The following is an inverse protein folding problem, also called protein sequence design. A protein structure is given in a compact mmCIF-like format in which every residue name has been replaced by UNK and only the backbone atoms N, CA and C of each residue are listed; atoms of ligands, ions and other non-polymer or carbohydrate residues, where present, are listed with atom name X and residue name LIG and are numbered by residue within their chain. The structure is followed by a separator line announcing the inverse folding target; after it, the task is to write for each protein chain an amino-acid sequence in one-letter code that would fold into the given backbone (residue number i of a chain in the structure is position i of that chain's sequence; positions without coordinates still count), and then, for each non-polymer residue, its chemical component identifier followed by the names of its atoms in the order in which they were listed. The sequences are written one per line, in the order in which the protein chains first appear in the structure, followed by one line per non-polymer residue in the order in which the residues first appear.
data_IF_996555741754
#
_entry.id   IF_996555741754
#
_cell.length_a   1.000
_cell.length_b   1.000
_cell.length_c   1.000
_cell.angle_alpha   90.00
_cell.angle_beta   90.00
_cell.angle_gamma   90.00
#
_symmetry.space_group_name_H-M   'P 1'
#
loop_
_entity.id
_entity.type
_entity.pdbx_description
1 polymer ?
#
# COMPACT_ATOMS: atom_id res chain seq x y z
N UNK A 1 -0.31 -22.06 5.77
CA UNK A 1 -0.53 -20.54 5.56
C UNK A 1 -2.58 -21.00 5.09
N UNK A 2 -3.10 -21.59 4.13
CA UNK A 2 -4.10 -21.66 3.66
C UNK A 2 -5.49 -22.29 5.00
N UNK A 3 -5.21 -22.99 5.65
CA UNK A 3 -5.91 -23.71 6.78
C UNK A 3 -5.65 -22.38 7.98
N UNK A 4 -4.89 -22.04 8.91
CA UNK A 4 -4.66 -20.91 9.08
C UNK A 4 -5.11 -19.28 8.95
N UNK A 5 -4.95 -19.48 7.59
CA UNK A 5 -6.19 -18.12 7.39
C UNK A 5 -7.44 -18.65 6.77
N UNK A 6 -7.90 -19.41 7.31
CA UNK A 6 -9.38 -20.23 7.24
C UNK A 6 -9.79 -20.03 8.00
N UNK A 7 -9.14 -20.63 9.23
CA UNK A 7 -9.39 -20.50 10.56
C UNK A 7 -9.92 -18.90 11.05
N UNK A 8 -8.54 -17.95 10.77
CA UNK A 8 -8.88 -16.27 11.64
C UNK A 8 -9.78 -16.21 10.47
N UNK A 9 -9.98 -16.17 9.07
CA UNK A 9 -10.99 -15.71 8.46
C UNK A 9 -12.63 -16.26 9.07
N UNK A 10 -12.87 -17.30 9.43
CA UNK A 10 -13.95 -17.65 10.17
C UNK A 10 -14.64 -16.88 11.35
N UNK A 11 -13.09 -17.16 12.40
CA UNK A 11 -13.51 -15.88 13.59
C UNK A 11 -13.91 -14.48 13.46
N UNK A 12 -13.39 -14.14 12.63
CA UNK A 12 -13.43 -13.04 11.92
C UNK A 12 -15.19 -12.92 11.74
N UNK A 13 -15.73 -13.66 10.57
CA UNK A 13 -17.10 -13.52 10.06
C UNK A 13 -17.83 -14.39 10.86
N UNK A 14 -17.62 -14.84 12.43
CA UNK A 14 -18.30 -15.27 13.77
C UNK A 14 -18.62 -14.19 14.43
N UNK A 15 -17.69 -13.03 14.36
CA UNK A 15 -17.81 -11.80 15.42
C UNK A 15 -18.64 -10.90 14.38
N UNK A 16 -19.74 -10.63 15.53
CA UNK A 16 -21.16 -9.79 15.70
C UNK A 16 -20.90 -8.31 14.49
N UNK A 17 -19.52 -8.02 15.52
CA UNK A 17 -19.02 -6.38 14.64
C UNK A 17 -18.32 -6.40 13.82
N UNK A 18 -17.50 -7.63 13.15
CA UNK A 18 -16.91 -7.81 12.25
C UNK A 18 -17.97 -7.74 10.91
N UNK A 19 -18.93 -8.11 10.72
CA UNK A 19 -20.20 -7.78 9.89
C UNK A 19 -20.13 -6.48 9.71
N UNK A 20 -20.38 -5.76 10.94
CA UNK A 20 -20.77 -3.88 11.12
C UNK A 20 -18.92 -3.32 10.74
N UNK A 21 -18.13 -3.48 10.98
CA UNK A 21 -16.83 -3.26 10.28
C UNK A 21 -16.81 -2.97 8.80
N UNK A 22 -17.40 -4.25 8.33
CA UNK A 22 -17.52 -4.05 6.55
C UNK A 22 -18.48 -3.22 6.01
N UNK A 23 -18.94 -2.69 6.75
CA UNK A 23 -19.94 -1.66 6.20
C UNK A 23 -19.52 0.19 6.37
N UNK A 24 -18.21 0.15 7.07
CA UNK A 24 -18.16 1.17 7.69
C UNK A 24 -16.65 1.30 7.92
N UNK A 25 -16.05 0.72 7.54
CA UNK A 25 -14.47 1.03 7.16
C UNK A 25 -13.70 1.61 8.53
N UNK A 26 -12.53 2.19 8.45
CA UNK A 26 -11.91 2.70 9.36
C UNK A 26 -13.26 3.66 10.55
N UNK A 27 -13.85 4.12 9.87
CA UNK A 27 -14.65 4.94 10.69
C UNK A 27 -15.78 3.96 11.93
N UNK A 28 -15.76 2.68 11.61
CA UNK A 28 -16.36 1.55 12.87
C UNK A 28 -15.38 1.87 13.70
N UNK A 29 -13.99 1.59 13.56
CA UNK A 29 -13.31 1.61 14.60
C UNK A 29 -12.78 2.91 15.60
N UNK A 30 -12.74 4.31 14.69
CA UNK A 30 -12.91 4.96 15.64
C UNK A 30 -14.15 5.71 16.29
N UNK A 31 -15.18 4.60 15.55
CA UNK A 31 -16.99 5.13 16.29
C UNK A 31 -16.49 4.32 18.02
N UNK A 32 -16.16 3.20 17.71
CA UNK A 32 -16.34 2.29 18.79
C UNK A 32 -15.10 2.23 19.75
N UNK A 33 -14.25 3.50 19.32
CA UNK A 33 -12.98 3.60 20.50
C UNK A 33 -13.89 4.84 21.02
N UNK A 34 -14.11 5.34 20.76
CA UNK A 34 -14.93 6.98 21.11
C UNK A 34 -16.04 6.11 22.22
N UNK A 35 -16.59 5.42 21.91
CA UNK A 35 -17.55 5.08 22.88
C UNK A 35 -17.12 4.48 23.55
N UNK A 36 -15.85 3.57 23.46
CA UNK A 36 -15.01 3.14 24.47
C UNK A 36 -14.81 3.79 25.57
N UNK A 37 -14.14 5.30 25.26
CA UNK A 37 -13.67 6.18 25.69
C UNK A 37 -14.28 6.54 27.04
N UNK A 38 -16.31 7.15 26.13
CA UNK A 38 -16.94 7.91 27.05
C UNK A 38 -17.43 6.56 28.29
N UNK A 39 -17.80 5.35 27.85
CA UNK A 39 -18.64 4.56 28.55
C UNK A 39 -18.00 4.10 29.64
N UNK A 40 -16.21 3.71 29.46
CA UNK A 40 -15.38 2.81 29.99
C UNK A 40 -14.18 3.62 30.78
N UNK A 41 -14.73 4.47 31.21
CA UNK A 41 -13.55 5.87 30.89
C UNK A 41 -12.26 5.47 31.81
N UNK A 42 -12.26 4.16 33.62
CA UNK A 42 -10.83 4.07 33.71
C UNK A 42 -10.68 2.91 33.26
N UNK A 43 -10.81 1.96 32.06
CA UNK A 43 -10.64 1.05 31.17
C UNK A 43 -9.59 2.07 30.22
N UNK A 44 -10.29 2.84 29.94
CA UNK A 44 -10.20 3.86 28.51
C UNK A 44 -8.82 4.65 28.85
N UNK A 45 -8.82 5.13 29.87
CA UNK A 45 -7.49 5.52 30.84
C UNK A 45 -6.41 4.91 30.61
N UNK A 46 -6.52 4.00 31.30
CA UNK A 46 -5.62 2.76 31.27
C UNK A 46 -4.85 2.38 30.30
N UNK A 47 -5.84 2.23 29.06
CA UNK A 47 -5.22 2.17 27.33
C UNK A 47 -4.64 3.47 27.07
N UNK A 48 -5.24 4.96 26.95
CA UNK A 48 -5.06 5.73 26.19
C UNK A 48 -3.90 6.83 26.66
N UNK A 49 -3.87 7.00 28.25
CA UNK A 49 -3.18 7.75 28.77
C UNK A 49 -1.75 7.51 29.25
N UNK A 50 -1.11 6.57 28.79
CA UNK A 50 -0.15 6.23 28.72
C UNK A 50 0.49 6.64 27.06
N UNK A 51 0.10 7.00 25.86
CA UNK A 51 0.69 7.46 24.50
C UNK A 51 0.65 8.99 24.92
N UNK A 52 0.08 9.52 25.45
CA UNK A 52 -0.18 11.17 25.74
C UNK A 52 0.83 11.53 26.95
N UNK A 53 1.38 12.94 27.14
CA UNK A 53 2.19 13.76 27.92
C UNK A 53 1.36 14.45 28.93
N UNK A 54 1.29 15.38 29.79
CA UNK A 54 1.18 15.89 30.82
C UNK A 54 1.23 17.25 30.18
N UNK A 55 0.01 17.67 30.19
CA UNK A 55 -0.53 19.41 29.83
C UNK A 55 -2.40 19.60 29.85
N UNK A 56 -2.63 20.52 29.32
CA UNK A 56 -3.94 21.20 29.80
C UNK A 56 -5.06 21.46 28.89
N UNK A 57 -5.84 20.75 29.01
CA UNK A 57 -7.00 21.01 27.98
C UNK A 57 -8.60 21.50 28.95
N UNK A 58 -9.72 21.31 28.21
CA UNK A 58 -11.14 21.95 29.04
C UNK A 58 -11.48 20.81 29.54
N UNK A 59 -11.13 19.95 29.10
CA UNK A 59 -11.90 18.74 30.41
C UNK A 59 -11.59 17.00 29.36
N UNK A 60 -12.69 15.95 29.97
CA UNK A 60 -12.58 14.79 29.43
C UNK A 60 -13.76 15.17 28.42
N UNK A 61 -13.47 14.60 27.23
CA UNK A 61 -14.35 14.37 26.03
C UNK A 61 -13.63 13.76 25.02
N UNK A 62 -14.81 13.38 23.54
CA UNK A 62 -13.38 12.58 22.30
C UNK A 62 -14.07 13.67 21.14
N UNK A 63 -13.65 13.49 20.03
CA UNK A 63 -14.09 14.34 18.79
C UNK A 63 -13.54 13.03 18.29
N UNK A 64 -14.53 13.19 16.75
CA UNK A 64 -14.34 12.41 15.60
C UNK A 64 -14.51 12.91 14.64
N UNK A 65 -13.72 12.62 13.36
CA UNK A 65 -13.90 13.45 11.74
C UNK A 65 -13.44 14.73 12.06
N UNK A 66 -13.07 15.23 13.10
CA UNK A 66 -12.74 16.69 13.25
C UNK A 66 -11.17 16.91 12.13
N UNK A 67 -11.35 17.90 11.07
CA UNK A 67 -10.59 18.25 10.59
C UNK A 67 -9.96 16.83 9.16
N UNK A 68 -10.70 16.08 9.20
CA UNK A 68 -10.02 14.79 8.83
C UNK A 68 -9.06 14.07 9.35
N UNK A 69 -9.24 14.41 11.04
CA UNK A 69 -8.73 13.51 11.92
C UNK A 69 -9.82 12.44 12.32
N UNK A 70 -9.24 11.54 12.31
CA UNK A 70 -9.96 10.32 12.87
C UNK A 70 -10.68 10.33 13.99
N UNK A 71 -10.00 10.49 15.05
CA UNK A 71 -10.11 10.58 16.88
C UNK A 71 -9.41 11.28 17.29
N UNK A 72 -10.10 12.15 18.27
CA UNK A 72 -9.07 12.35 19.16
C UNK A 72 -9.75 12.52 20.61
N UNK A 73 -8.39 12.45 21.21
CA UNK A 73 -9.50 12.04 23.04
C UNK A 73 -8.38 13.15 23.94
N UNK A 74 -9.59 13.66 25.04
CA UNK A 74 -8.80 14.52 25.56
C UNK A 74 -9.25 14.54 27.08
N UNK A 75 -8.08 15.03 27.63
CA UNK A 75 -8.25 15.33 29.11
C UNK A 75 -8.14 16.54 30.19
N UNK A 76 -8.11 16.85 31.06
CA UNK A 76 -8.24 18.02 31.79
C UNK A 76 -6.66 18.23 32.30
N UNK A 77 -5.96 16.91 32.33
CA UNK A 77 -4.63 17.16 32.82
C UNK A 77 -3.36 16.38 31.66
N UNK A 78 -3.50 15.85 30.20
CA UNK A 78 -3.12 15.65 29.53
C UNK A 78 -3.11 16.26 27.96
N UNK A 79 -1.89 16.24 27.53
CA UNK A 79 -2.35 16.94 26.00
C UNK A 79 -3.03 15.81 25.07
N UNK A 80 -4.16 16.46 24.27
CA UNK A 80 -4.67 15.67 23.67
C UNK A 80 -4.00 14.71 22.50
N UNK A 81 -4.72 13.58 22.53
CA UNK A 81 -3.84 12.16 21.58
C UNK A 81 -5.22 12.34 20.30
N UNK A 82 -4.19 12.40 19.32
CA UNK A 82 -4.85 11.84 18.36
C UNK A 82 -4.16 10.94 17.60
N UNK A 83 -5.24 9.85 17.34
CA UNK A 83 -5.05 8.76 16.36
C UNK A 83 -5.87 8.55 15.32
N UNK A 84 -4.75 8.15 14.13
CA UNK A 84 -5.15 7.93 13.06
C UNK A 84 -5.05 6.60 12.51
N UNK A 85 -6.54 6.12 12.37
CA UNK A 85 -6.64 4.76 12.14
C UNK A 85 -6.08 4.24 10.36
N UNK A 86 -5.70 3.07 10.19
CA UNK A 86 -5.42 2.27 8.79
C UNK A 86 -5.73 0.90 9.33
N UNK A 87 -6.84 0.56 8.59
CA UNK A 87 -6.93 -0.90 8.84
C UNK A 87 -7.09 -1.70 7.28
N UNK A 88 -7.93 -0.61 6.65
CA UNK A 88 -8.51 -1.10 5.13
C UNK A 88 -7.05 -0.41 3.83
N UNK A 89 -6.61 0.58 5.08
CA UNK A 89 -5.75 1.96 3.97
C UNK A 89 -4.13 1.13 4.60
N UNK A 90 -3.12 1.36 3.79
CA UNK A 90 -1.54 1.40 4.13
C UNK A 90 -1.77 3.26 4.75
N UNK A 91 -0.41 2.56 5.64
CA UNK A 91 -0.21 4.44 6.00
C UNK A 91 0.46 5.19 5.04
N UNK A 92 0.53 6.68 5.24
CA UNK A 92 0.96 7.19 4.02
C UNK A 92 1.53 8.52 4.46
N UNK A 93 3.19 8.83 4.44
CA UNK A 93 3.81 9.74 4.85
C UNK A 93 3.18 11.18 4.97
N UNK A 94 2.78 11.68 3.96
CA UNK A 94 2.21 12.59 3.09
C UNK A 94 0.78 13.32 4.24
N UNK A 95 0.20 12.15 4.06
CA UNK A 95 -1.02 12.55 5.26
C UNK A 95 -0.62 12.44 6.64
N UNK A 96 0.31 11.94 6.90
CA UNK A 96 0.47 11.81 8.84
C UNK A 96 1.36 13.48 9.30
N UNK A 97 2.14 14.07 7.61
CA UNK A 97 2.21 15.18 7.77
C UNK A 97 1.36 16.49 7.39
N UNK A 98 0.44 16.22 6.80
CA UNK A 98 -0.56 16.61 6.67
C UNK A 98 -1.65 17.22 8.04
N UNK A 99 -1.50 15.57 8.95
CA UNK A 99 -2.02 16.31 10.25
C UNK A 99 -1.55 17.16 11.02
N UNK A 100 0.35 16.63 11.33
CA UNK A 100 0.64 17.34 12.12
C UNK A 100 0.73 18.95 11.76
N UNK A 101 0.43 19.59 10.77
CA UNK A 101 -0.09 21.03 10.12
C UNK A 101 -0.84 21.40 10.62
N UNK A 102 -1.73 20.70 10.98
CA UNK A 102 -3.25 20.28 11.37
C UNK A 102 -3.35 21.17 13.09
N UNK A 103 -2.20 19.61 13.47
CA UNK A 103 -2.30 20.09 15.52
C UNK A 103 -1.31 20.80 15.68
N UNK A 104 -0.15 21.35 14.71
CA UNK A 104 0.59 22.51 15.51
C UNK A 104 -0.41 23.49 15.56
N UNK A 105 -1.49 24.00 14.69
CA UNK A 105 -2.56 24.94 15.11
C UNK A 105 -2.86 25.27 16.50
N UNK A 106 -2.75 24.11 17.03
CA UNK A 106 -3.30 23.76 18.88
C UNK A 106 -2.66 24.54 19.73
N UNK A 107 -3.28 25.17 20.61
CA UNK A 107 -2.87 25.70 21.73
C UNK A 107 -1.82 24.90 22.72
N UNK A 108 -2.19 22.88 22.83
CA UNK A 108 -1.36 22.44 23.15
C UNK A 108 -0.93 21.60 22.50
N UNK A 109 0.65 21.09 22.01
CA UNK A 109 1.13 19.85 21.10
C UNK A 109 0.63 18.67 21.36
N UNK A 110 -0.16 17.94 20.57
CA UNK A 110 -0.87 16.56 21.10
C UNK A 110 0.05 15.87 21.28
N UNK A 111 -0.34 14.74 21.14
CA UNK A 111 0.47 13.69 21.08
C UNK A 111 -0.49 13.14 20.07
N UNK A 112 0.42 12.10 18.63
CA UNK A 112 0.34 11.56 17.83
C UNK A 112 0.23 10.08 17.97
N UNK A 113 -0.60 9.38 17.50
CA UNK A 113 -0.79 7.64 17.14
C UNK A 113 -1.25 7.46 16.02
N UNK A 114 -0.19 6.87 15.08
CA UNK A 114 -0.80 5.71 14.18
C UNK A 114 -1.01 4.42 14.69
N UNK A 115 -2.46 4.08 14.55
CA UNK A 115 -3.10 2.97 15.12
C UNK A 115 -2.87 2.34 13.65
N UNK A 116 -2.34 0.97 13.12
CA UNK A 116 -2.81 0.21 11.74
C UNK A 116 -2.58 -0.97 12.32
N UNK A 117 -3.19 -2.01 11.54
CA UNK A 117 -2.77 -3.59 11.22
C UNK A 117 -1.82 -3.74 10.47
N UNK A 118 -1.06 -2.77 9.44
CA UNK A 118 0.01 -3.09 9.15
C UNK A 118 1.18 -2.19 9.80
N UNK A 119 2.84 -2.68 9.30
CA UNK A 119 3.52 -1.56 10.20
C UNK A 119 3.67 -0.61 8.79
N UNK A 120 4.14 0.61 9.03
CA UNK A 120 4.70 2.21 8.38
C UNK A 120 6.00 1.07 7.81
N UNK A 121 6.01 1.40 6.10
CA UNK A 121 7.34 1.56 6.09
C UNK A 121 8.39 2.79 5.80
N UNK A 122 8.23 3.63 6.35
CA UNK A 122 8.52 4.73 6.38
C UNK A 122 8.96 5.36 7.75
N UNK A 123 9.79 6.23 7.85
CA UNK A 123 10.27 7.15 9.56
C UNK A 123 8.94 7.44 10.03
N UNK A 124 8.43 7.47 10.86
CA UNK A 124 7.44 8.07 11.66
C UNK A 124 7.25 9.63 12.53
N UNK A 125 8.57 9.71 12.38
CA UNK A 125 9.17 11.30 13.29
C UNK A 125 8.18 11.21 14.51
N UNK A 126 7.59 11.57 14.54
CA UNK A 126 6.56 12.29 15.69
C UNK A 126 5.38 11.49 16.34
N UNK A 127 5.35 10.53 15.41
CA UNK A 127 4.06 9.78 15.14
C UNK A 127 4.80 8.37 16.21
N UNK A 128 3.75 7.88 17.28
CA UNK A 128 3.72 6.93 18.26
C UNK A 128 3.16 5.68 17.24
N UNK A 129 3.68 4.62 16.76
CA UNK A 129 3.29 3.51 16.09
C UNK A 129 2.23 2.79 17.59
N UNK A 130 0.86 2.23 17.19
CA UNK A 130 0.22 1.22 17.63
C UNK A 130 -0.08 0.21 17.10
N UNK A 131 0.06 -0.85 17.17
CA UNK A 131 -0.26 -1.97 16.67
C UNK A 131 -1.88 -2.26 17.17
N UNK A 132 -2.79 -3.36 16.00
CA UNK A 132 -3.91 -3.31 16.28
C UNK A 132 -3.71 -4.81 17.33
N UNK A 133 -2.93 -5.52 17.74
CA UNK A 133 -2.31 -6.32 18.41
C UNK A 133 -2.38 -5.98 19.90
N UNK A 134 -1.34 -4.70 19.91
CA UNK A 134 -1.25 -4.03 20.95
C UNK A 134 -2.07 -3.66 21.88
N UNK A 135 -3.06 -2.59 20.90
CA UNK A 135 -4.30 -2.42 21.42
C UNK A 135 -5.37 -3.26 21.90
N UNK A 136 -5.62 -4.60 21.19
CA UNK A 136 -6.32 -5.59 21.86
C UNK A 136 -5.78 -5.93 23.42
N UNK A 137 -4.53 -6.08 22.97
CA UNK A 137 -4.00 -6.49 24.47
C UNK A 137 -3.98 -5.79 25.84
N UNK A 138 -3.63 -4.48 25.44
CA UNK A 138 -4.15 -3.10 26.60
C UNK A 138 -5.44 -3.02 27.17
N UNK A 139 -5.93 -3.37 25.75
CA UNK A 139 -7.89 -3.54 26.44
C UNK A 139 -8.06 -4.59 27.34
N UNK A 140 -7.81 -5.19 26.61
CA UNK A 140 -8.15 -6.90 27.65
C UNK A 140 -7.40 -6.85 29.33
N UNK A 141 -6.55 -5.75 29.21
CA UNK A 141 -5.56 -5.67 30.15
C UNK A 141 -6.20 -4.96 31.31
N UNK A 142 -7.33 -3.79 30.63
CA UNK A 142 -7.48 -2.67 31.36
C UNK A 142 -8.67 -2.69 31.69
N UNK A 143 -10.11 -4.10 31.47
CA UNK A 143 -11.16 -4.53 31.42
C UNK A 143 -11.38 -4.76 32.62
N UNK A 144 -12.53 -4.27 33.59
CA UNK A 144 -13.09 -4.75 34.70
C UNK A 144 -13.43 -6.26 34.61
N UNK A 145 -13.37 -7.58 35.71
CA UNK A 145 -14.13 -8.50 36.20
C UNK A 145 -14.99 -8.28 35.58
N UNK A 146 -16.09 -9.02 34.99
CA UNK A 146 -17.22 -8.77 35.00
C UNK A 146 -18.03 -8.45 33.39
N UNK A 147 -19.41 -8.77 33.30
CA UNK A 147 -19.97 -9.35 32.18
C UNK A 147 -21.00 -8.24 31.37
N UNK A 148 -20.79 -6.74 32.03
CA UNK A 148 -21.53 -5.90 31.53
C UNK A 148 -21.49 -5.69 29.62
N UNK A 149 -22.83 -5.23 29.65
CA UNK A 149 -22.76 -5.24 27.88
C UNK A 149 -21.27 -4.81 27.11
N UNK A 150 -21.08 -3.15 27.60
CA UNK A 150 -19.80 -2.63 27.49
C UNK A 150 -18.39 -3.28 27.40
N UNK A 151 -18.30 -3.88 28.79
CA UNK A 151 -16.99 -5.26 28.83
C UNK A 151 -17.06 -6.11 27.47
N UNK A 152 -18.08 -7.13 27.84
CA UNK A 152 -18.80 -7.95 26.62
C UNK A 152 -17.94 -7.49 25.15
N UNK A 153 -18.63 -6.28 25.12
CA UNK A 153 -18.75 -5.79 23.59
C UNK A 153 -17.12 -5.63 22.98
N UNK A 154 -16.21 -4.78 24.16
CA UNK A 154 -15.10 -4.33 24.00
C UNK A 154 -14.17 -5.83 23.96
N UNK A 155 -14.33 -6.58 25.23
CA UNK A 155 -13.51 -8.05 24.65
C UNK A 155 -14.06 -8.43 23.39
N UNK A 156 -15.04 -8.32 22.23
CA UNK A 156 -15.49 -9.27 21.21
C UNK A 156 -14.54 -8.07 20.20
N UNK A 157 -14.12 -6.71 20.63
CA UNK A 157 -13.34 -5.98 19.70
C UNK A 157 -12.11 -6.00 19.92
N UNK A 158 -11.50 -6.05 21.28
CA UNK A 158 -10.32 -6.98 20.92
C UNK A 158 -10.17 -7.86 20.17
N UNK A 159 -10.84 -9.32 20.51
CA UNK A 159 -10.75 -10.18 19.55
C UNK A 159 -10.58 -10.09 18.19
N UNK A 160 -11.48 -9.24 17.73
CA UNK A 160 -11.50 -8.63 16.11
C UNK A 160 -10.50 -7.93 15.83
N UNK A 161 -9.85 -7.25 16.29
CA UNK A 161 -9.16 -6.67 16.22
C UNK A 161 -7.70 -7.35 15.72
N UNK A 162 -7.33 -8.25 17.45
CA UNK A 162 -6.28 -9.04 16.78
C UNK A 162 -6.29 -10.14 15.67
N UNK A 163 -7.74 -10.48 15.72
CA UNK A 163 -7.63 -11.26 14.10
C UNK A 163 -7.27 -10.87 13.05
N UNK A 164 -8.14 -9.80 12.95
CA UNK A 164 -7.43 -8.67 11.51
C UNK A 164 -5.71 -8.72 11.65
N UNK A 165 -5.25 -8.33 12.56
CA UNK A 165 -3.92 -8.10 12.82
C UNK A 165 -3.45 -9.41 12.20
N UNK A 166 -3.39 -10.78 12.70
CA UNK A 166 -2.85 -11.97 12.52
C UNK A 166 -3.26 -12.16 11.07
N UNK A 167 -4.34 -12.26 10.89
CA UNK A 167 -4.52 -12.14 9.26
C UNK A 167 -4.38 -11.45 8.52
N UNK A 168 -3.74 -9.99 8.51
CA UNK A 168 -2.55 -9.45 7.61
C UNK A 168 -1.77 -9.79 7.66
N UNK A 169 -0.74 -9.97 8.88
CA UNK A 169 0.02 -10.74 9.05
C UNK A 169 0.50 -12.65 8.36
N UNK A 170 -0.19 -12.76 8.26
CA UNK A 170 -0.82 -14.09 7.65
C UNK A 170 -0.46 -14.56 6.07
N UNK A 171 -1.04 -13.25 5.24
CA UNK A 171 -1.07 -13.07 3.68
C UNK A 171 0.17 -12.28 3.80
N UNK A 172 1.29 -11.73 4.45
CA UNK A 172 2.32 -11.23 4.27
C UNK A 172 3.08 -12.13 3.64
N UNK A 173 4.40 -11.47 3.26
CA UNK A 173 5.51 -12.34 2.30
C UNK A 173 6.39 -13.16 3.33
N UNK A 174 6.59 -14.43 2.97
CA UNK A 174 7.17 -15.08 3.73
C UNK A 174 8.36 -15.91 3.06
N UNK A 175 8.39 -15.99 1.88
CA UNK A 175 9.55 -15.99 0.83
C UNK A 175 9.51 -15.79 -0.41
N UNK A 176 10.35 -16.08 -1.20
CA UNK A 176 10.92 -15.31 -2.59
C UNK A 176 10.33 -16.45 -3.48
N UNK A 177 10.49 -17.58 -3.19
CA UNK A 177 9.00 -18.45 -4.22
C UNK A 177 7.64 -18.63 -4.22
N UNK A 178 6.85 -17.32 -3.65
CA UNK A 178 5.27 -17.29 -2.86
C UNK A 178 4.81 -17.01 -4.74
N UNK A 179 3.76 -16.77 -4.40
CA UNK A 179 3.28 -16.09 -6.03
C UNK A 179 2.87 -14.51 -5.52
N UNK A 180 2.82 -13.42 -6.13
CA UNK A 180 3.02 -12.46 -6.16
C UNK A 180 1.56 -12.43 -5.66
N UNK A 181 0.61 -12.67 -6.17
CA UNK A 181 -0.65 -12.52 -5.12
C UNK A 181 -1.33 -13.47 -5.23
N UNK A 182 -1.79 -13.29 -3.90
CA UNK A 182 -2.87 -14.26 -3.42
C UNK A 182 -3.89 -15.00 -3.86
N UNK A 183 -4.38 -16.26 -4.10
CA UNK A 183 -5.15 -17.25 -5.04
C UNK A 183 -6.58 -16.91 -4.30
N UNK A 184 -6.94 -16.56 -5.25
CA UNK A 184 -8.72 -16.38 -4.90
C UNK A 184 -9.46 -17.29 -4.20
N UNK A 185 -8.97 -19.05 -4.18
CA UNK A 185 -9.32 -19.95 -3.59
C UNK A 185 -8.97 -19.34 -1.79
N UNK A 186 -7.93 -19.02 -1.60
CA UNK A 186 -8.13 -18.54 -0.08
C UNK A 186 -8.60 -17.06 0.18
N UNK A 187 -8.96 -16.05 -0.50
CA UNK A 187 -9.72 -15.08 -0.30
C UNK A 187 -10.99 -15.42 -0.49
N UNK A 188 -11.75 -16.59 -1.14
CA UNK A 188 -12.71 -17.09 -0.87
C UNK A 188 -13.72 -17.05 0.74
N UNK A 189 -12.72 -17.54 1.70
CA UNK A 189 -12.83 -17.42 2.84
C UNK A 189 -13.85 -16.18 3.43
N UNK A 190 -13.25 -14.96 2.93
CA UNK A 190 -13.48 -13.71 3.28
C UNK A 190 -14.73 -13.32 3.10
N UNK A 191 -16.23 -12.83 3.12
CA UNK A 191 -17.52 -12.57 2.81
C UNK A 191 -17.59 -11.66 1.45
N UNK A 192 -16.88 -10.36 2.30
CA UNK A 192 -16.43 -9.25 2.31
C UNK A 192 -15.40 -8.70 1.07
N UNK A 193 -16.15 -7.92 0.14
CA UNK A 193 -14.50 -7.48 -0.96
C UNK A 193 -13.82 -6.54 -0.61
N UNK A 194 -14.34 -5.62 0.23
CA UNK A 194 -13.69 -4.72 1.12
C UNK A 194 -12.66 -5.12 1.78
N UNK A 195 -12.95 -6.06 2.38
CA UNK A 195 -11.31 -6.70 3.09
C UNK A 195 -10.79 -8.05 2.09
N UNK A 196 -10.84 -8.45 0.65
CA UNK A 196 -10.65 -9.10 -0.38
C UNK A 196 -9.38 -8.07 -0.47
N UNK A 197 -10.29 -6.62 -1.09
CA UNK A 197 -8.80 -6.03 -1.58
C UNK A 197 -8.07 -5.00 -0.61
N UNK A 198 -8.18 -5.01 0.81
CA UNK A 198 -7.70 -4.73 1.70
C UNK A 198 -6.42 -5.58 2.10
N UNK A 199 -6.53 -7.06 2.12
CA UNK A 199 -5.89 -8.26 1.78
C UNK A 199 -4.80 -8.18 0.59
N UNK A 200 -5.56 -7.16 -0.41
CA UNK A 200 -4.61 -7.48 -1.70
C UNK A 200 -3.46 -6.18 -1.83
N UNK A 201 -3.96 -5.01 -1.11
CA UNK A 201 -3.23 -4.00 -0.71
C UNK A 201 -2.02 -4.16 -0.19
N UNK A 202 -2.31 -4.76 1.08
CA UNK A 202 -1.10 -5.31 2.43
C UNK A 202 -0.28 -6.47 1.43
N UNK A 203 -1.04 -6.37 0.31
CA UNK A 203 0.20 -8.34 -0.01
C UNK A 203 1.06 -6.89 -1.02
N UNK A 204 0.22 -6.66 -1.91
CA UNK A 204 0.96 -5.33 -3.05
C UNK A 204 1.70 -4.39 -2.45
N UNK A 205 1.78 -3.71 -1.23
CA UNK A 205 2.52 -2.96 -0.30
C UNK A 205 3.76 -3.71 0.22
N UNK A 206 3.40 -5.65 0.83
CA UNK A 206 4.62 -5.66 1.11
C UNK A 206 5.91 -6.12 -0.43
N UNK A 207 4.88 -6.48 -1.71
CA UNK A 207 5.78 -6.88 -2.50
C UNK A 207 6.59 -5.55 -3.04
N UNK A 208 5.74 -4.46 -3.32
CA UNK A 208 6.80 -3.03 -3.55
C UNK A 208 7.70 -2.89 -2.68
N UNK A 209 7.52 -3.08 -1.14
CA UNK A 209 8.69 -3.05 -0.24
C UNK A 209 10.03 -3.73 -0.54
N UNK A 210 9.58 -5.01 -0.88
CA UNK A 210 10.40 -6.24 -1.21
C UNK A 210 11.63 -5.51 -2.23
N UNK A 211 11.20 -4.86 -3.33
CA UNK A 211 11.37 -4.53 -4.89
C UNK A 211 12.08 -3.76 -4.09
N UNK A 212 11.87 -2.68 -3.63
CA UNK A 212 12.59 -1.15 -2.46
C UNK A 212 13.75 -1.48 -2.32
N UNK A 213 13.75 -2.47 -1.27
CA UNK A 213 14.85 -3.37 -0.76
C UNK A 213 16.07 -3.68 -1.53
N UNK A 214 15.65 -4.60 -2.41
CA UNK A 214 16.73 -5.16 -3.07
C UNK A 214 17.09 -4.87 -4.77
N UNK A 215 16.54 -3.85 -4.94
CA UNK A 215 16.94 -2.71 -6.28
C UNK A 215 16.96 -1.14 -5.48
N UNK A 216 17.53 -1.02 -4.46
CA UNK A 216 17.85 0.35 -3.79
C UNK A 216 18.14 1.76 -3.90
N UNK A 217 18.79 1.69 -5.31
CA UNK A 217 18.87 2.74 -6.59
C UNK A 217 18.26 2.75 -7.61
N UNK A 218 16.47 2.25 -7.63
CA UNK A 218 15.86 2.31 -8.46
C UNK A 218 15.16 4.11 -8.33
N UNK A 219 15.57 5.15 -8.93
CA UNK A 219 15.54 6.26 -9.38
C UNK A 219 13.84 6.91 -8.12
N UNK A 220 12.76 6.20 -9.05
CA UNK A 220 11.67 6.18 -8.46
C UNK A 220 11.23 4.83 -7.46
N UNK A 221 11.07 4.91 -6.39
CA UNK A 221 10.69 3.87 -5.61
C UNK A 221 9.21 2.97 -6.17
N UNK A 222 9.50 1.85 -6.23
CA UNK A 222 8.16 0.91 -6.12
C UNK A 222 7.29 1.08 -5.98
N UNK A 223 6.49 1.69 -6.22
CA UNK A 223 4.45 1.70 -5.82
C UNK A 223 3.38 0.59 -5.70
N UNK A 224 2.97 1.04 -4.96
CA UNK A 224 1.66 -0.19 -5.09
C UNK A 224 0.51 0.50 -4.94
N UNK A 225 -0.63 -0.23 -5.34
CA UNK A 225 -2.04 0.18 -5.32
C UNK A 225 -2.97 -0.87 -5.88
N UNK A 226 -4.51 -0.20 -5.91
CA UNK A 226 -5.77 -0.66 -6.47
C UNK A 226 -5.70 0.07 -7.92
N UNK A 227 -6.33 -1.26 -8.64
CA UNK A 227 -6.81 -0.26 -9.81
C UNK A 227 -8.18 -1.16 -10.51
N UNK A 228 -9.42 -0.85 -9.64
CA UNK A 228 -10.68 -0.68 -10.16
C UNK A 228 -10.81 -2.64 -9.62
N UNK A 229 -10.62 -2.39 -8.14
CA UNK A 229 -10.42 -3.83 -6.98
C UNK A 229 -9.27 -4.91 -7.55
N UNK A 230 -8.44 -4.26 -8.53
CA UNK A 230 -7.34 -5.36 -9.11
C UNK A 230 -5.72 -4.84 -8.28
N UNK A 231 -5.18 -5.53 -7.47
CA UNK A 231 -4.02 -4.80 -7.27
C UNK A 231 -3.09 -4.89 -8.25
N UNK A 232 -2.08 -3.84 -7.95
CA UNK A 232 -1.09 -3.23 -8.78
C UNK A 232 0.45 -2.94 -8.33
N UNK A 233 0.89 -3.25 -8.42
CA UNK A 233 2.27 -2.68 -8.43
C UNK A 233 3.73 -2.27 -9.43
N UNK A 234 4.21 -1.37 -9.52
CA UNK A 234 5.08 -0.63 -10.31
C UNK A 234 6.60 0.25 -10.01
N UNK A 235 6.99 0.37 -11.01
CA UNK A 235 8.25 1.02 -11.22
C UNK A 235 7.77 1.38 -12.91
N UNK A 236 8.30 3.18 -12.95
CA UNK A 236 8.52 3.56 -13.67
C UNK A 236 9.34 5.14 -13.29
N UNK A 237 10.74 5.14 -14.26
CA UNK A 237 11.71 5.70 -14.22
C UNK A 237 11.63 6.52 -15.12
N UNK A 238 12.52 7.66 -14.57
CA UNK A 238 12.47 8.59 -16.00
C UNK A 238 14.01 8.84 -16.63
N UNK A 239 13.78 8.67 -17.98
CA UNK A 239 14.71 8.55 -18.94
C UNK A 239 14.51 9.65 -20.29
N UNK A 240 15.74 10.18 -20.48
CA UNK A 240 15.83 10.93 -21.46
C UNK A 240 16.59 10.29 -22.51
N UNK A 241 15.70 10.12 -23.96
CA UNK A 241 16.46 8.94 -24.93
C UNK A 241 16.33 9.09 -26.28
N UNK A 242 17.30 9.04 -26.75
CA UNK A 242 16.78 9.71 -28.74
C UNK A 242 15.98 10.53 -28.98
N UNK A 243 16.03 11.88 -28.28
CA UNK A 243 15.00 13.07 -28.33
C UNK A 243 13.70 13.15 -27.59
N UNK A 244 13.54 11.84 -27.01
CA UNK A 244 11.79 11.42 -26.33
C UNK A 244 12.11 11.64 -24.31
N UNK A 245 11.25 12.42 -24.18
CA UNK A 245 11.05 12.92 -22.57
C UNK A 245 10.06 11.68 -22.34
N UNK A 246 10.41 10.67 -21.35
CA UNK A 246 9.27 9.42 -20.81
C UNK A 246 9.97 8.93 -19.46
N UNK A 247 8.65 8.01 -19.14
CA UNK A 247 9.13 7.37 -17.72
C UNK A 247 8.91 5.79 -18.73
N UNK A 248 10.01 4.77 -18.43
CA UNK A 248 9.95 3.32 -18.68
C UNK A 248 10.01 2.51 -17.40
N UNK A 249 9.46 1.46 -17.68
CA UNK A 249 9.21 0.36 -16.43
C UNK A 249 8.64 -0.60 -16.81
N UNK A 250 7.85 -0.82 -15.89
CA UNK A 250 6.67 -1.87 -15.36
C UNK A 250 5.74 -1.64 -14.38
N UNK A 251 4.67 -2.50 -15.02
CA UNK A 251 3.37 -2.58 -14.16
C UNK A 251 2.93 -4.39 -14.20
N UNK A 252 2.66 -4.80 -12.92
CA UNK A 252 1.64 -5.88 -12.71
C UNK A 252 0.86 -5.84 -12.16
N UNK A 253 -0.50 -5.71 -13.13
CA UNK A 253 -1.76 -5.39 -12.43
C UNK A 253 -2.67 -6.74 -12.46
N UNK A 254 -2.64 -7.63 -11.37
CA UNK A 254 -3.29 -8.66 -11.42
C UNK A 254 -2.15 -9.25 -11.82
N UNK A 255 -3.05 -10.67 -13.09
CA UNK A 255 -1.98 -11.28 -13.66
C UNK A 255 -1.61 -10.73 -14.89
N UNK A 256 -1.48 -9.39 -15.10
CA UNK A 256 -0.62 -8.95 -15.95
C UNK A 256 0.77 -8.65 -16.04
N UNK A 257 1.50 -9.09 -16.24
CA UNK A 257 2.88 -7.82 -16.22
C UNK A 257 3.16 -7.28 -17.67
N UNK A 258 3.12 -5.56 -17.21
CA UNK A 258 3.04 -4.59 -18.52
C UNK A 258 4.39 -4.24 -18.65
N UNK A 259 5.01 -3.83 -19.87
CA UNK A 259 6.35 -3.00 -19.87
C UNK A 259 5.77 -1.55 -20.46
N UNK A 260 6.04 -0.93 -20.13
CA UNK A 260 5.32 0.77 -20.15
C UNK A 260 5.86 2.12 -20.22
N UNK A 261 5.55 2.73 -20.97
CA UNK A 261 6.33 4.28 -21.50
C UNK A 261 4.88 5.05 -21.25
N UNK A 262 5.37 6.48 -20.12
CA UNK A 262 4.55 7.41 -20.19
C UNK A 262 5.23 8.68 -20.84
N UNK A 263 4.71 9.18 -21.93
CA UNK A 263 5.37 9.95 -22.51
C UNK A 263 4.96 11.43 -21.62
N UNK A 264 5.96 12.40 -21.88
CA UNK A 264 5.80 13.95 -21.29
C UNK A 264 6.31 14.72 -22.40
N UNK A 265 6.40 14.17 -23.27
CA UNK A 265 6.40 15.13 -24.58
C UNK A 265 4.97 15.88 -24.76
N UNK A 266 4.55 17.13 -25.02
CA UNK A 266 3.12 17.71 -25.21
C UNK A 266 3.10 17.77 -26.50
N UNK A 267 3.57 16.99 -27.01
CA UNK A 267 3.08 17.33 -29.13
C UNK A 267 2.97 15.55 -28.91
N UNK A 268 3.07 14.82 -28.22
CA UNK A 268 2.11 13.36 -28.35
C UNK A 268 1.29 13.17 -26.46
N UNK A 269 1.47 13.75 -26.21
CA UNK A 269 0.55 14.09 -24.71
C UNK A 269 -0.87 14.64 -25.18
N UNK A 270 -1.19 13.71 -24.86
CA UNK A 270 -3.37 14.11 -25.40
C UNK A 270 -4.17 12.81 -25.43
N UNK A 271 -5.57 13.19 -25.23
CA UNK A 271 -6.60 12.21 -25.07
C UNK A 271 -7.46 11.80 -26.38
N UNK A 272 -6.80 12.49 -27.70
CA UNK A 272 -7.39 13.18 -29.32
C UNK A 272 -6.24 11.39 -29.82
N UNK A 273 -7.11 11.40 -31.08
CA UNK A 273 -6.75 9.96 -32.24
C UNK A 273 -5.39 10.44 -32.89
N UNK A 274 -5.40 11.65 -32.44
CA UNK A 274 -3.51 12.36 -33.53
C UNK A 274 -2.59 11.77 -32.07
N UNK A 275 -3.15 12.32 -31.17
CA UNK A 275 -1.87 11.79 -29.83
C UNK A 275 -1.88 10.53 -29.76
N UNK A 276 -2.98 10.13 -29.94
CA UNK A 276 -2.62 8.53 -29.95
C UNK A 276 -2.05 7.66 -30.65
N UNK A 277 -2.25 8.22 -32.29
CA UNK A 277 -1.32 7.64 -33.29
C UNK A 277 -0.13 7.88 -33.32
N UNK A 278 0.39 9.40 -33.09
CA UNK A 278 1.86 9.64 -32.43
C UNK A 278 2.87 8.64 -31.40
N UNK A 279 1.84 8.37 -30.41
CA UNK A 279 2.62 7.50 -29.54
C UNK A 279 2.71 5.92 -30.18
N UNK A 280 1.72 5.12 -30.81
CA UNK A 280 2.13 4.24 -31.53
C UNK A 280 2.98 4.30 -32.10
N UNK A 281 3.23 5.15 -33.25
CA UNK A 281 4.55 5.48 -34.09
C UNK A 281 6.04 5.26 -33.19
N UNK A 282 5.92 5.86 -32.62
CA UNK A 282 6.91 5.98 -31.40
C UNK A 282 7.24 4.70 -30.72
N UNK A 283 6.00 4.16 -30.32
CA UNK A 283 6.40 2.95 -29.40
C UNK A 283 6.77 2.07 -30.72
N UNK A 284 6.26 1.76 -31.85
CA UNK A 284 7.02 0.80 -33.01
C UNK A 284 8.36 1.01 -33.73
N UNK A 285 9.22 2.42 -33.39
CA UNK A 285 10.08 2.79 -33.65
C UNK A 285 10.88 1.98 -32.56
N UNK A 286 10.56 2.20 -31.22
CA UNK A 286 11.10 1.82 -30.31
C UNK A 286 10.48 0.01 -29.74
N UNK A 287 11.01 -0.72 -30.35
CA UNK A 287 10.45 -2.19 -29.39
C UNK A 287 11.34 -2.39 -28.39
N UNK A 288 12.11 -1.76 -28.15
CA UNK A 288 13.55 -2.63 -27.04
C UNK A 288 12.54 -2.07 -25.76
N UNK A 289 11.57 -1.12 -25.76
CA UNK A 289 11.13 -0.10 -24.33
C UNK A 289 10.23 -0.97 -24.13
N UNK A 290 9.72 -2.04 -24.84
CA UNK A 290 8.62 -3.08 -24.72
C UNK A 290 8.83 -4.74 -24.20
N UNK A 291 10.13 -4.86 -24.66
CA UNK A 291 10.52 -6.38 -24.55
C UNK A 291 10.34 -6.73 -23.48
N UNK A 292 9.82 -7.85 -22.97
CA UNK A 292 9.73 -8.33 -21.80
C UNK A 292 11.34 -8.98 -21.65
N UNK A 293 11.56 -9.84 -20.05
CA UNK A 293 12.57 -10.08 -19.68
C UNK A 293 13.04 -11.18 -19.59
N UNK A 294 14.06 -11.68 -20.33
CA UNK A 294 14.24 -13.33 -20.58
C UNK A 294 14.19 -13.76 -18.68
N UNK A 295 13.46 -15.11 -19.18
CA UNK A 295 13.08 -15.95 -18.08
C UNK A 295 11.73 -15.64 -17.16
N UNK A 296 10.59 -14.16 -17.92
CA UNK A 296 9.57 -14.20 -17.03
C UNK A 296 8.74 -15.29 -17.56
N UNK A 297 7.72 -16.02 -16.67
CA UNK A 297 6.91 -17.01 -17.08
C UNK A 297 5.60 -16.37 -17.86
N UNK A 298 5.83 -16.65 -18.95
CA UNK A 298 4.40 -16.05 -19.72
C UNK A 298 3.60 -16.39 -20.93
N UNK A 299 2.53 -16.15 -20.76
CA UNK A 299 1.12 -16.96 -21.92
C UNK A 299 1.21 -15.71 -23.06
N UNK A 300 1.63 -16.29 -24.16
CA UNK A 300 1.26 -15.06 -25.15
C UNK A 300 0.36 -14.04 -25.36
N UNK A 301 0.41 -13.22 -25.33
CA UNK A 301 -0.87 -12.37 -25.38
C UNK A 301 -1.00 -12.33 -27.08
N UNK A 302 -2.61 -13.14 -27.71
CA UNK A 302 -3.27 -13.00 -28.92
C UNK A 302 -2.52 -11.53 -29.68
N UNK A 303 -2.67 -10.43 -28.64
CA UNK A 303 -2.66 -8.89 -29.58
C UNK A 303 -0.94 -8.92 -30.24
N UNK A 304 -0.97 -7.96 -31.08
CA UNK A 304 -0.34 -7.38 -31.93
C UNK A 304 -0.13 -5.89 -31.76
N UNK A 305 -1.14 -5.29 -31.05
CA UNK A 305 -0.96 -3.73 -31.17
C UNK A 305 -0.72 -3.33 -29.91
N UNK A 306 -0.11 -2.38 -29.39
CA UNK A 306 0.29 -1.56 -27.87
C UNK A 306 -1.31 -1.34 -27.55
N UNK A 307 -1.52 -1.05 -26.29
CA UNK A 307 -2.37 -0.58 -25.54
C UNK A 307 -2.27 0.77 -24.73
N UNK A 308 -3.02 1.47 -24.81
CA UNK A 308 -3.13 3.03 -24.43
C UNK A 308 -4.16 3.59 -23.52
N UNK A 309 -3.52 4.15 -22.68
CA UNK A 309 -4.84 4.56 -21.54
C UNK A 309 -4.10 6.63 -21.66
N UNK A 310 -5.14 7.51 -21.74
CA UNK A 310 -5.04 8.74 -22.19
C UNK A 310 -4.49 9.13 -20.38
N UNK A 311 -3.65 10.19 -20.52
CA UNK A 311 -3.15 11.25 -21.71
C UNK A 311 -1.95 10.51 -22.51
N UNK A 312 -1.46 9.91 -21.75
CA UNK A 312 0.47 9.73 -22.50
C UNK A 312 0.60 8.05 -22.19
N UNK A 313 -0.24 7.47 -21.08
CA UNK A 313 0.46 5.73 -20.94
C UNK A 313 0.25 4.96 -22.11
N UNK A 314 1.46 4.42 -22.39
CA UNK A 314 1.45 3.14 -23.39
C UNK A 314 2.28 1.76 -22.94
N UNK A 315 1.33 0.45 -23.36
CA UNK A 315 2.04 -0.51 -22.62
C UNK A 315 1.70 -1.71 -23.72
N UNK A 316 2.34 -2.78 -23.48
CA UNK A 316 2.38 -4.13 -23.89
C UNK A 316 2.30 -5.20 -22.78
N UNK A 317 1.61 -6.36 -22.83
CA UNK A 317 1.72 -6.83 -21.77
C UNK A 317 1.62 -8.90 -22.05
N UNK A 318 1.80 -9.22 -21.11
CA UNK A 318 1.70 -10.55 -21.01
C UNK A 318 0.86 -11.32 -19.84
N UNK A 319 0.40 -12.34 -19.67
CA UNK A 319 -0.43 -12.96 -19.11
C UNK A 319 1.16 -13.66 -18.26
N UNK A 320 0.91 -13.45 -16.84
CA UNK A 320 1.89 -14.14 -15.96
C UNK A 320 1.13 -14.58 -14.79
N UNK A 321 0.22 -15.76 -14.53
CA UNK A 321 -1.08 -16.36 -13.32
C UNK A 321 0.22 -16.91 -12.16
N UNK A 322 1.08 -16.89 -12.36
CA UNK A 322 1.57 -18.30 -11.58
C UNK A 322 2.99 -17.31 -11.27
N UNK A 323 3.37 -16.07 -11.29
CA UNK A 323 4.60 -15.04 -10.78
C UNK A 323 4.94 -15.29 -9.96
N UNK A 324 6.01 -15.97 -9.32
CA UNK A 324 6.58 -15.74 -7.49
C UNK A 324 7.33 -14.34 -7.50
N UNK A 325 7.18 -14.55 -6.43
CA UNK A 325 8.41 -12.93 -5.98
C UNK A 325 9.37 -12.52 -6.63
N UNK A 326 10.62 -13.68 -6.66
CA UNK A 326 11.82 -14.00 -7.15
C UNK A 326 11.44 -13.67 -8.84
N UNK A 327 11.22 -14.14 -9.19
CA UNK A 327 10.54 -13.69 -11.08
C UNK A 327 10.15 -12.50 -10.79
N UNK A 328 9.40 -11.46 -10.12
CA UNK A 328 9.51 -10.34 -10.32
C UNK A 328 10.73 -9.43 -10.47
N UNK A 329 10.78 -10.00 -8.68
CA UNK A 329 11.87 -8.87 -8.20
C UNK A 329 13.11 -8.99 -9.71
N UNK A 330 13.73 -10.50 -9.96
CA UNK A 330 14.58 -10.48 -11.22
C UNK A 330 14.17 -9.65 -11.85
N UNK A 331 12.51 -10.25 -12.79
CA UNK A 331 12.37 -8.84 -14.27
C UNK A 331 12.63 -7.62 -13.63
N UNK A 332 12.45 -6.97 -12.46
CA UNK A 332 12.42 -5.67 -12.30
C UNK A 332 13.98 -5.09 -12.68
N UNK A 333 14.68 -5.93 -11.74
CA UNK A 333 16.37 -5.78 -11.52
C UNK A 333 16.96 -5.73 -13.01
N UNK A 334 16.42 -6.75 -14.54
CA UNK A 334 17.35 -6.80 -15.80
C UNK A 334 16.47 -5.41 -16.49
N UNK A 335 14.71 -4.86 -16.22
CA UNK A 335 14.28 -3.60 -16.82
C UNK A 335 15.18 -2.51 -16.25
N UNK A 336 15.26 -2.64 -14.96
CA UNK A 336 16.41 -1.67 -14.29
C UNK A 336 17.40 -1.12 -14.81
N UNK A 337 18.45 -2.36 -14.71
CA UNK A 337 19.68 -2.36 -15.46
C UNK A 337 19.04 -1.72 -17.30
N UNK A 338 18.57 -2.15 -17.72
CA UNK A 338 18.01 -1.83 -19.05
C UNK A 338 18.03 -0.55 -19.11
N UNK A 339 17.04 0.10 -18.42
CA UNK A 339 16.84 2.25 -17.92
C UNK A 339 18.33 2.44 -17.95
N UNK A 340 19.07 1.90 -17.35
CA UNK A 340 20.50 2.62 -16.56
C UNK A 340 21.37 2.42 -17.48
N UNK A 341 21.47 1.26 -18.68
CA UNK A 341 21.96 1.50 -19.68
C UNK A 341 21.93 2.27 -21.10
N UNK A 342 20.18 3.05 -20.96
CA UNK A 342 19.52 3.82 -22.04
C UNK A 342 20.40 5.31 -21.49
N UNK A 343 19.95 4.93 -20.31
CA UNK A 343 20.30 6.67 -19.33
C UNK A 343 22.16 6.53 -19.65
N UNK A 344 23.03 5.95 -19.63
CA UNK A 344 24.53 6.07 -20.18
C UNK A 344 24.82 6.30 -21.12
N UNK A 345 24.08 5.62 -21.97
CA UNK A 345 24.50 5.80 -23.32
C UNK A 345 24.28 7.08 -24.20
N UNK A 346 23.05 7.83 -23.44
CA UNK A 346 22.60 9.64 -23.92
C UNK A 346 24.02 10.27 -23.42
N UNK A 347 24.41 9.98 -22.05
CA UNK A 347 25.55 10.66 -21.33
C UNK A 347 26.64 10.54 -22.24
N UNK A 348 27.01 9.33 -23.26
CA UNK A 348 28.36 9.06 -23.72
C UNK A 348 27.99 8.97 -25.58
N UNK A 349 27.25 9.66 -26.01
CA UNK A 349 26.84 9.30 -27.35
C UNK A 349 28.30 8.99 -28.81
N UNK A 350 29.36 8.78 -28.15
CA UNK A 350 30.38 8.73 -28.82
C UNK A 350 30.95 7.37 -28.65
N UNK A 351 30.67 6.83 -27.59
CA UNK A 351 30.92 5.64 -27.29
C UNK A 351 30.36 3.98 -28.22
N UNK A 352 29.35 4.83 -28.86
CA UNK A 352 28.92 3.81 -30.12
C UNK A 352 29.31 3.00 -30.87
N UNK A 353 30.39 4.17 -31.44
CA UNK A 353 31.21 3.76 -32.80
C UNK A 353 32.25 2.74 -32.86
N UNK A 354 32.80 2.53 -31.50
CA UNK A 354 33.77 1.52 -31.63
C UNK A 354 33.89 0.47 -31.19
N UNK A 355 32.86 -0.48 -30.64
CA UNK A 355 32.85 -1.49 -30.63
C UNK A 355 31.65 -2.60 -31.56
N UNK A 356 31.21 -1.75 -32.80
CA UNK A 356 30.81 -2.27 -33.51
C UNK A 356 31.63 -2.45 -35.13
N UNK A 357 32.75 -2.34 -35.05
CA UNK A 357 33.75 -3.04 -35.66
C UNK A 357 34.68 -3.52 -35.56
N UNK A 358 34.46 -4.59 -33.99
CA UNK A 358 35.51 -5.31 -33.65
C UNK A 358 34.96 -7.28 -34.06
N UNK A 359 34.10 -6.94 -34.02
CA UNK A 359 33.39 -8.70 -34.49
C UNK A 359 32.91 -8.61 -35.60
N UNK A 360 33.78 -8.66 -36.89
CA UNK A 360 33.72 -9.51 -38.33
C UNK A 360 34.93 -10.58 -38.57
N UNK A 361 34.32 -11.53 -38.74
CA UNK A 361 35.85 -12.37 -39.17
C UNK A 361 36.29 -12.29 -40.85
#
# INVERSE_FOLDING_TARGET
MPAEFATIAQRIERNPLGRLMYGQRELFHSNLLAWFFDLLPESADAVFRPLTHPGEDSGRWVERERNNLDLVLHWPDRAPLIIENKVFSVPRLAQLDGYEAVASGWGSSPALVLLSVSDPDFDLGHWTHLTYAELADRILEALPAGHSYEVETMRRYAALVRDLHELVSVVGVRSHAEAVWLPDSLLGAISSNQMRAALHKARAHRVARIINVTIPDLEQPASSGMSHATPLVEVLEYVHTQGLDLQLGWQLQGRQFRRAAVFHDPAIKGSNQDSRQQRELVSRKHPEFFAFPPGLPQKPSGRKSFNHFAPNFVYNYVKTPNLTIAELTESARVIHEEIQALRAAELHPGMRSADAIRTAP
#
